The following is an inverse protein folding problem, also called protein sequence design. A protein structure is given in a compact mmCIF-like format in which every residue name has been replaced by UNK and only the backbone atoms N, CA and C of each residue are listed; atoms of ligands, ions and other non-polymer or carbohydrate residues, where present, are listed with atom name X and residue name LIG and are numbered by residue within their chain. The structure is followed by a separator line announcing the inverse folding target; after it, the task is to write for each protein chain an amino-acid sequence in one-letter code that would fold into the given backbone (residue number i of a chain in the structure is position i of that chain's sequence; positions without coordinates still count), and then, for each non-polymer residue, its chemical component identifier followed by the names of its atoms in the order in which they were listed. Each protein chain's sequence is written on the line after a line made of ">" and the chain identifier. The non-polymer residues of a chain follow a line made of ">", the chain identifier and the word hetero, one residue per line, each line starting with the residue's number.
data_IF_346005428169
#
_entry.id   IF_346005428169
#
_cell.length_a   1.000
_cell.length_b   1.000
_cell.length_c   1.000
_cell.angle_alpha   90.00
_cell.angle_beta   90.00
_cell.angle_gamma   90.00
#
_symmetry.space_group_name_H-M   'P 1'
#
loop_
_entity.id
_entity.type
_entity.pdbx_description
1 polymer ?
#
# COMPACT_ATOMS: atom_id res chain seq x y z
N UNK A 1 -7.26 -4.13 6.05
CA UNK A 1 -7.60 -2.99 5.42
C UNK A 1 -8.12 -1.81 6.68
N UNK A 2 -8.79 -2.08 7.54
CA UNK A 2 -9.50 -1.77 8.70
C UNK A 2 -8.17 -0.07 9.09
N UNK A 3 -6.75 -0.45 9.24
CA UNK A 3 -6.14 0.31 9.86
C UNK A 3 -5.96 1.89 8.98
N UNK A 4 -6.03 1.53 7.43
CA UNK A 4 -5.60 2.63 6.80
C UNK A 4 -7.25 3.59 6.55
N UNK A 5 -8.48 2.76 6.47
CA UNK A 5 -9.69 3.17 6.25
C UNK A 5 -9.92 4.13 7.48
N UNK A 6 -9.40 3.95 8.62
CA UNK A 6 -9.50 4.37 9.96
C UNK A 6 -8.77 5.90 9.75
N UNK A 7 -7.23 5.48 9.49
CA UNK A 7 -6.39 6.92 9.17
C UNK A 7 -6.74 7.67 8.08
N UNK A 8 -7.15 7.27 7.16
CA UNK A 8 -8.06 8.15 6.25
C UNK A 8 -9.10 8.77 6.45
N UNK A 9 -9.61 8.88 7.45
CA UNK A 9 -11.46 9.34 8.29
C UNK A 9 -10.32 10.91 8.82
N UNK A 10 -8.81 10.71 9.44
CA UNK A 10 -8.32 11.69 10.18
C UNK A 10 -7.34 12.66 9.48
N UNK A 11 -6.66 12.17 7.90
CA UNK A 11 -6.07 13.10 7.03
C UNK A 11 -6.34 13.06 5.87
N UNK A 12 -6.24 14.27 5.34
CA UNK A 12 -6.60 14.63 3.80
C UNK A 12 -5.76 13.48 3.36
N UNK A 13 -4.56 13.27 3.03
CA UNK A 13 -3.90 12.46 2.16
C UNK A 13 -3.00 11.30 2.93
N UNK A 14 -3.37 9.65 3.10
CA UNK A 14 -2.68 8.75 3.41
C UNK A 14 -1.85 8.07 2.10
N UNK A 15 -0.51 7.97 2.07
CA UNK A 15 0.63 7.35 1.81
C UNK A 15 1.12 6.32 2.45
N UNK A 16 0.82 5.06 1.79
CA UNK A 16 1.15 3.80 2.43
C UNK A 16 2.24 3.03 1.83
N UNK A 17 3.15 3.23 2.23
CA UNK A 17 4.77 2.41 1.80
C UNK A 17 4.78 0.89 2.07
N UNK A 18 4.96 0.60 0.69
CA UNK A 18 5.47 -0.87 0.52
C UNK A 18 7.00 -1.35 0.65
N UNK A 19 7.38 -1.80 1.48
CA UNK A 19 8.82 -1.84 1.76
C UNK A 19 9.67 -3.08 0.90
N UNK A 20 10.16 -2.96 -0.06
CA UNK A 20 11.05 -3.89 -0.60
C UNK A 20 11.93 -4.23 0.66
N UNK A 21 11.83 -5.52 0.62
CA UNK A 21 12.83 -6.70 1.48
C UNK A 21 13.84 -6.91 0.97
N UNK A 22 15.02 -7.36 1.95
CA UNK A 22 16.18 -7.83 0.99
C UNK A 22 16.21 -9.46 0.71
N UNK A 23 16.67 -10.05 0.09
CA UNK A 23 16.93 -11.27 -0.79
C UNK A 23 17.06 -12.08 0.59
N UNK A 24 17.15 -11.97 1.47
CA UNK A 24 17.36 -13.14 2.57
C UNK A 24 16.15 -13.50 3.15
N UNK A 25 14.88 -12.85 2.99
CA UNK A 25 13.45 -13.27 3.28
C UNK A 25 12.95 -13.96 1.98
N UNK A 26 12.53 -15.17 1.87
CA UNK A 26 11.26 -15.59 0.67
C UNK A 26 10.02 -15.32 0.77
N UNK A 27 9.64 -14.32 -0.01
CA UNK A 27 8.44 -13.67 0.34
C UNK A 27 7.67 -14.49 -0.56
N UNK A 28 5.88 -14.68 -0.18
CA UNK A 28 5.24 -15.30 -1.11
C UNK A 28 4.72 -14.41 -2.61
N UNK A 29 5.25 -13.21 -2.06
CA UNK A 29 4.72 -11.78 -3.38
C UNK A 29 5.74 -11.13 -3.53
N UNK A 30 6.36 -10.82 -4.52
CA UNK A 30 6.95 -9.64 -5.35
C UNK A 30 6.56 -8.32 -4.49
N UNK A 31 6.92 -7.24 -4.86
CA UNK A 31 6.46 -5.83 -4.38
C UNK A 31 5.84 -5.50 -5.36
N UNK A 32 5.80 -5.81 -6.37
CA UNK A 32 4.89 -4.89 -7.43
C UNK A 32 3.25 -6.03 -7.02
N UNK A 33 3.16 -7.01 -6.98
CA UNK A 33 2.07 -7.95 -6.30
C UNK A 33 1.54 -7.73 -5.28
N UNK A 34 2.30 -6.99 -4.13
CA UNK A 34 1.99 -6.40 -3.22
C UNK A 34 1.15 -5.19 -3.37
N UNK A 35 1.59 -4.48 -4.17
CA UNK A 35 1.16 -2.80 -4.66
C UNK A 35 -0.01 -3.15 -5.34
N UNK A 36 -0.28 -4.16 -6.59
CA UNK A 36 -1.47 -4.47 -6.87
C UNK A 36 -2.93 -4.86 -5.82
N UNK A 37 -2.21 -5.90 -4.68
CA UNK A 37 -3.04 -6.36 -4.01
C UNK A 37 -3.56 -5.36 -3.26
N UNK A 38 -2.77 -4.62 -2.62
CA UNK A 38 -3.07 -3.21 -2.07
C UNK A 38 -3.85 -2.21 -2.30
N UNK A 39 -3.88 -2.01 -3.58
CA UNK A 39 -4.55 -0.88 -4.19
C UNK A 39 -5.74 -1.31 -4.99
N UNK A 40 -5.90 -2.50 -5.53
CA UNK A 40 -7.22 -2.82 -5.13
C UNK A 40 -7.98 -3.21 -4.10
N UNK A 41 -7.35 -3.59 -2.83
CA UNK A 41 -8.10 -3.16 -1.86
C UNK A 41 -8.30 -1.93 -1.32
N UNK A 42 -7.77 -1.10 -1.84
CA UNK A 42 -8.31 0.40 -0.88
C UNK A 42 -8.79 1.28 -2.19
N UNK A 43 -9.37 0.65 -3.14
CA UNK A 43 -10.18 1.21 -4.62
C UNK A 43 -11.53 1.90 -3.90
N UNK A 44 -11.84 1.28 -2.27
CA UNK A 44 -13.58 2.25 -2.12
C UNK A 44 -13.15 3.40 -1.01
N UNK A 45 -11.42 3.69 -0.99
CA UNK A 45 -11.23 5.26 -0.32
C UNK A 45 -10.11 5.77 -1.42
N UNK A 46 -11.05 7.07 -1.22
CA UNK A 46 -9.84 7.89 -2.37
C UNK A 46 -8.67 8.75 -2.08
N UNK A 47 -8.68 8.47 -0.55
CA UNK A 47 -7.40 9.64 -0.15
C UNK A 47 -6.52 8.58 0.13
N UNK A 48 -6.54 7.65 -0.06
CA UNK A 48 -5.27 6.51 0.14
C UNK A 48 -4.24 6.51 -1.36
N UNK A 49 -3.01 6.48 -1.02
CA UNK A 49 -2.04 6.49 -1.88
C UNK A 49 -1.36 5.41 -1.91
N UNK A 50 -0.66 4.43 -2.61
CA UNK A 50 0.51 3.78 -2.60
C UNK A 50 1.60 4.86 -2.62
N UNK A 51 3.22 4.47 -2.34
CA UNK A 51 4.58 5.03 -2.09
C UNK A 51 5.01 5.31 -3.25
N UNK A 52 4.55 3.86 -4.68
CA UNK A 52 5.54 4.00 -5.46
C UNK A 52 4.90 4.55 -6.89
N UNK A 53 5.47 5.78 -6.72
CA UNK A 53 5.71 6.53 -7.91
C UNK A 53 6.87 5.67 -8.99
N UNK A 54 6.41 5.09 -10.15
CA UNK A 54 7.23 5.36 -11.23
C UNK A 54 8.07 6.31 -11.47
N UNK A 55 8.75 6.34 -11.52
CA UNK A 55 9.73 7.40 -12.59
C UNK A 55 10.51 7.23 -13.84
#
# INVERSE_FOLDING_TARGET
>A
MDIATRAAGVFDELIVAVYQTPPTKSLTFTTEQRLELFTEAVTDVPNIRDSFREK
#
